data_IF_907668150244
#
_entry.id   IF_907668150244
#
_cell.length_a   1.000
_cell.length_b   1.000
_cell.length_c   1.000
_cell.angle_alpha   90.00
_cell.angle_beta   90.00
_cell.angle_gamma   90.00
#
_symmetry.space_group_name_H-M   'P 1'
#
loop_
_entity.id
_entity.type
_entity.pdbx_description
1 polymer ?
#
# COMPACT_ATOMS: atom_id res chain seq x y z
N UNK A 1 -44.07 29.71 -2.32
CA UNK A 1 -44.09 29.89 -3.88
C UNK A 1 -42.36 29.55 -3.72
N UNK A 2 -42.64 27.98 -4.34
CA UNK A 2 -41.63 27.44 -4.93
C UNK A 2 -41.44 27.34 -6.60
N UNK A 3 -39.97 28.00 -7.06
CA UNK A 3 -40.00 27.88 -8.58
C UNK A 3 -38.65 27.16 -9.11
N UNK A 4 -38.17 25.71 -8.96
CA UNK A 4 -37.86 24.58 -9.42
C UNK A 4 -37.02 25.59 -10.60
N UNK A 5 -35.35 25.34 -10.72
CA UNK A 5 -34.84 25.66 -12.09
C UNK A 5 -34.29 24.52 -12.34
N UNK A 6 -34.96 23.47 -13.47
CA UNK A 6 -34.64 22.05 -13.80
C UNK A 6 -34.42 22.41 -15.21
N UNK A 7 -33.03 21.99 -15.43
CA UNK A 7 -32.28 21.30 -16.50
C UNK A 7 -32.93 21.54 -18.04
N UNK A 8 -32.71 21.77 -19.35
CA UNK A 8 -32.70 21.26 -20.33
C UNK A 8 -31.41 21.04 -21.28
N UNK A 9 -31.34 20.18 -21.74
CA UNK A 9 -30.25 19.54 -22.36
C UNK A 9 -30.69 19.62 -23.89
N UNK A 10 -29.30 19.62 -24.95
CA UNK A 10 -29.80 19.17 -26.34
C UNK A 10 -30.45 20.00 -27.74
N UNK A 11 -29.77 19.68 -28.69
CA UNK A 11 -30.22 20.47 -30.05
C UNK A 11 -28.95 21.83 -30.20
N UNK A 12 -28.56 21.58 -31.20
CA UNK A 12 -28.38 21.61 -32.60
C UNK A 12 -27.17 21.08 -32.95
N UNK A 13 -27.54 19.95 -33.77
CA UNK A 13 -26.41 18.92 -34.46
C UNK A 13 -26.40 19.46 -36.23
N UNK A 14 -24.89 20.38 -36.61
CA UNK A 14 -25.01 19.85 -38.13
C UNK A 14 -23.83 21.26 -38.56
N UNK A 15 -22.53 20.98 -38.69
CA UNK A 15 -21.96 20.99 -40.00
C UNK A 15 -20.40 19.83 -39.56
N UNK A 16 -20.38 18.85 -40.62
CA UNK A 16 -19.52 18.35 -42.06
C UNK A 16 -17.98 18.15 -41.13
N UNK A 17 -17.66 17.21 -40.79
CA UNK A 17 -16.98 15.87 -41.65
C UNK A 17 -16.17 16.02 -42.98
N UNK A 18 -15.02 15.36 -42.82
CA UNK A 18 -13.99 15.28 -43.92
C UNK A 18 -12.68 16.04 -44.50
N UNK A 19 -12.13 16.07 -44.51
CA UNK A 19 -11.39 15.07 -45.06
C UNK A 19 -9.98 14.33 -44.81
N UNK A 20 -9.25 13.13 -44.32
CA UNK A 20 -8.27 12.67 -45.01
C UNK A 20 -7.01 13.29 -44.95
N UNK A 21 -5.90 12.76 -44.36
CA UNK A 21 -5.10 11.63 -45.00
C UNK A 21 -3.73 11.69 -46.01
N UNK A 22 -2.65 11.59 -44.98
CA UNK A 22 -1.55 11.15 -45.80
C UNK A 22 -0.69 12.54 -46.72
N UNK A 23 0.52 12.61 -46.82
CA UNK A 23 1.94 11.58 -46.54
C UNK A 23 2.72 12.35 -45.92
N UNK A 24 3.37 11.65 -45.31
CA UNK A 24 4.86 11.62 -44.69
C UNK A 24 6.20 12.05 -45.51
N UNK A 25 7.48 12.46 -45.13
CA UNK A 25 8.65 12.72 -45.94
C UNK A 25 9.51 14.10 -45.31
N UNK A 26 10.08 13.98 -44.59
CA UNK A 26 11.24 13.26 -44.24
C UNK A 26 12.63 13.81 -43.62
N UNK A 27 13.28 13.32 -42.94
CA UNK A 27 14.75 13.27 -42.96
C UNK A 27 15.21 14.41 -41.29
N UNK A 28 15.68 14.15 -39.86
CA UNK A 28 16.53 14.17 -39.21
C UNK A 28 16.36 13.54 -37.88
N UNK A 29 17.25 11.96 -38.32
CA UNK A 29 18.44 11.88 -37.36
C UNK A 29 18.53 11.70 -36.40
N UNK A 30 17.67 10.71 -35.26
CA UNK A 30 18.53 9.43 -34.77
C UNK A 30 19.34 9.67 -34.06
N UNK A 31 18.99 10.12 -32.28
CA UNK A 31 19.96 10.20 -31.62
C UNK A 31 19.16 9.53 -30.51
N UNK A 32 19.28 7.83 -29.47
CA UNK A 32 18.71 7.55 -28.67
C UNK A 32 17.43 7.34 -28.37
N UNK A 33 17.01 6.02 -28.88
CA UNK A 33 16.22 5.31 -28.08
C UNK A 33 17.05 4.47 -27.33
N UNK A 34 17.72 4.82 -25.96
CA UNK A 34 18.13 4.31 -25.56
C UNK A 34 17.69 3.61 -23.85
N UNK A 35 17.05 2.78 -24.16
CA UNK A 35 17.43 2.02 -22.40
C UNK A 35 17.16 2.43 -21.37
N UNK A 36 16.91 2.49 -20.45
CA UNK A 36 16.46 2.15 -18.95
C UNK A 36 15.44 2.70 -18.28
N UNK A 37 14.27 1.68 -18.11
CA UNK A 37 14.61 0.46 -17.11
C UNK A 37 15.61 0.87 -15.72
N UNK A 38 15.29 1.76 -15.02
CA UNK A 38 15.57 1.96 -13.28
C UNK A 38 15.64 3.30 -12.67
N UNK A 39 14.59 3.12 -12.31
CA UNK A 39 14.59 3.94 -11.38
C UNK A 39 13.83 3.16 -9.86
N UNK A 40 13.79 1.75 -9.87
CA UNK A 40 14.21 0.88 -9.09
C UNK A 40 15.24 0.81 -8.70
N UNK A 41 15.27 0.44 -7.11
CA UNK A 41 16.62 0.31 -6.57
C UNK A 41 18.17 1.51 -6.26
N UNK A 42 17.52 2.50 -5.19
CA UNK A 42 17.97 2.58 -4.38
C UNK A 42 17.77 1.65 -3.23
N UNK A 43 18.28 0.00 -2.55
CA UNK A 43 18.26 -0.53 -1.76
C UNK A 43 19.26 -0.34 -1.19
N UNK A 44 19.08 0.78 -0.57
CA UNK A 44 19.97 1.15 1.13
C UNK A 44 20.88 -0.23 1.30
N UNK A 45 22.11 -0.16 1.56
CA UNK A 45 22.69 -1.10 1.36
C UNK A 45 22.01 -1.34 3.09
N UNK A 46 21.34 -2.75 3.42
CA UNK A 46 20.63 -2.95 4.34
C UNK A 46 21.88 -3.70 5.72
N UNK A 47 22.82 -2.64 6.37
CA UNK A 47 23.46 -2.74 7.20
C UNK A 47 22.50 -3.86 8.24
N UNK A 48 23.33 -4.86 8.37
CA UNK A 48 22.92 -6.24 8.83
C UNK A 48 22.71 -6.23 10.19
N UNK A 49 21.46 -5.37 10.39
CA UNK A 49 21.01 -5.60 12.27
C UNK A 49 21.52 -6.90 12.95
N UNK A 50 22.28 -6.65 13.99
CA UNK A 50 22.72 -7.79 14.68
C UNK A 50 21.50 -8.19 16.01
N UNK A 51 20.02 -7.56 16.13
CA UNK A 51 19.26 -7.49 16.62
C UNK A 51 18.32 -9.02 16.43
N UNK A 52 18.17 -9.42 17.44
CA UNK A 52 17.39 -10.53 17.24
C UNK A 52 15.79 -10.56 16.46
N UNK A 53 14.94 -9.50 16.62
CA UNK A 53 13.73 -9.12 16.12
C UNK A 53 14.10 -7.96 15.25
N UNK A 54 13.43 -7.79 14.24
CA UNK A 54 13.36 -6.44 12.93
C UNK A 54 12.63 -5.38 13.95
N UNK A 55 12.85 -4.37 13.16
CA UNK A 55 12.27 -3.28 14.32
C UNK A 55 10.69 -2.91 13.73
N UNK A 56 10.08 -3.54 12.59
CA UNK A 56 8.77 -3.75 12.33
C UNK A 56 8.27 -4.77 13.40
N UNK A 57 8.82 -5.76 13.68
CA UNK A 57 8.32 -6.87 14.52
C UNK A 57 7.92 -6.00 16.10
N UNK A 58 8.71 -5.18 16.19
CA UNK A 58 9.01 -4.43 17.88
C UNK A 58 7.10 -3.68 17.36
N UNK A 59 7.22 -3.14 16.31
CA UNK A 59 6.23 -1.94 15.88
C UNK A 59 5.05 -2.55 15.64
N UNK A 60 4.65 -4.26 15.45
CA UNK A 60 3.34 -4.76 15.95
C UNK A 60 3.53 -4.76 17.12
N UNK A 61 4.37 -5.07 18.21
CA UNK A 61 4.28 -5.47 19.18
C UNK A 61 4.05 -4.32 20.57
N UNK A 62 4.40 -2.96 19.73
CA UNK A 62 3.84 -1.85 20.22
C UNK A 62 1.97 -1.56 20.07
N UNK A 63 1.80 -1.91 18.70
CA UNK A 63 0.82 -1.26 17.93
C UNK A 63 -0.67 -1.97 19.25
N UNK A 64 -0.28 -3.67 19.45
CA UNK A 64 -0.95 -4.58 20.16
C UNK A 64 -0.79 -3.88 21.90
N UNK A 65 0.17 -3.76 22.21
CA UNK A 65 -0.12 -3.12 23.59
C UNK A 65 -0.54 -1.90 23.71
N UNK A 66 -0.59 -0.92 22.79
CA UNK A 66 -1.36 0.09 22.43
C UNK A 66 -2.68 -0.43 23.00
N UNK A 67 -3.39 -1.26 21.80
CA UNK A 67 -4.46 -1.74 21.70
C UNK A 67 -4.88 -2.51 23.54
N UNK A 68 -4.16 -3.22 23.85
CA UNK A 68 -4.69 -4.13 24.91
C UNK A 68 -4.59 -2.73 26.14
N UNK A 69 -3.91 -1.57 26.35
CA UNK A 69 -3.90 -0.50 27.29
C UNK A 69 -5.08 0.12 26.93
N UNK A 70 -5.92 0.57 25.42
CA UNK A 70 -6.78 1.28 25.43
C UNK A 70 -8.48 0.05 25.65
N UNK A 71 -7.98 -1.07 25.80
CA UNK A 71 -9.03 -2.82 26.52
C UNK A 71 -9.62 -2.88 25.04
N UNK A 72 -9.23 -2.60 24.10
CA UNK A 72 -9.53 -2.88 22.64
C UNK A 72 -9.37 -4.04 22.30
N UNK A 73 -8.40 -4.99 22.48
CA UNK A 73 -7.42 -5.77 22.15
C UNK A 73 -8.45 -7.30 22.63
N UNK A 74 -8.69 -8.05 21.81
CA UNK A 74 -9.52 -9.25 22.23
C UNK A 74 -8.39 -10.47 21.25
N UNK A 75 -8.66 -11.64 22.29
CA UNK A 75 -8.33 -13.18 21.59
C UNK A 75 -9.42 -13.82 20.71
N UNK A 76 -8.35 -14.51 19.35
CA UNK A 76 -8.77 -15.05 18.56
C UNK A 76 -10.31 -16.03 18.89
N UNK A 77 -9.84 -17.09 19.04
CA UNK A 77 -10.72 -18.26 19.13
C UNK A 77 -11.73 -17.51 20.29
N UNK A 78 -11.49 -16.97 20.90
CA UNK A 78 -12.73 -16.71 22.08
C UNK A 78 -13.26 -15.44 22.35
N UNK A 79 -12.97 -14.51 21.56
CA UNK A 79 -13.27 -13.02 21.75
C UNK A 79 -13.20 -12.14 22.75
N UNK A 80 -12.80 -12.79 23.53
CA UNK A 80 -12.38 -12.20 25.49
C UNK A 80 -11.25 -10.85 24.91
N UNK A 81 -11.45 -10.15 26.08
CA UNK A 81 -10.42 -8.82 26.53
C UNK A 81 -9.26 -9.84 26.57
N UNK A 82 -7.81 -9.12 26.46
CA UNK A 82 -7.14 -9.44 26.53
C UNK A 82 -6.50 -9.18 27.81
N UNK A 83 -6.29 -9.39 29.44
CA UNK A 83 -6.33 -8.95 30.18
C UNK A 83 -4.09 -8.80 30.27
N UNK A 84 -3.34 -9.50 30.30
CA UNK A 84 -2.14 -10.04 30.06
C UNK A 84 -1.33 -9.16 29.05
N UNK A 85 -0.29 -8.70 29.53
CA UNK A 85 0.87 -7.63 28.60
C UNK A 85 1.46 -9.11 28.00
N UNK A 86 1.93 -10.19 28.62
CA UNK A 86 2.39 -11.43 28.19
C UNK A 86 1.91 -11.98 26.94
N UNK A 87 0.20 -12.37 27.03
CA UNK A 87 -0.80 -12.22 25.76
C UNK A 87 -0.74 -11.46 24.68
N UNK A 88 -0.59 -10.21 24.71
CA UNK A 88 -0.65 -9.18 24.01
C UNK A 88 0.92 -9.16 23.16
N UNK A 89 2.15 -9.16 24.02
CA UNK A 89 3.42 -9.82 23.15
C UNK A 89 3.57 -10.42 22.60
N UNK A 90 2.67 -11.98 23.22
CA UNK A 90 2.59 -13.34 22.04
C UNK A 90 1.61 -13.31 20.78
N UNK A 91 0.67 -12.49 20.67
CA UNK A 91 -0.42 -11.87 19.71
C UNK A 91 0.26 -10.65 18.62
N UNK A 92 1.01 -9.77 19.07
CA UNK A 92 1.85 -9.09 18.54
C UNK A 92 2.94 -9.89 17.58
N UNK A 93 4.03 -11.02 18.68
CA UNK A 93 5.05 -11.16 17.99
C UNK A 93 4.05 -12.66 16.90
N UNK A 94 3.07 -13.27 17.27
CA UNK A 94 2.35 -14.53 16.33
C UNK A 94 2.20 -13.54 14.73
N UNK A 95 1.19 -12.39 14.64
CA UNK A 95 1.13 -11.55 13.82
C UNK A 95 2.38 -11.19 12.98
N UNK A 96 4.10 -10.63 13.72
CA UNK A 96 5.02 -10.30 13.21
C UNK A 96 5.53 -11.83 12.61
N UNK A 97 5.18 -13.02 12.79
CA UNK A 97 5.80 -14.57 12.15
C UNK A 97 4.49 -14.49 10.42
N UNK A 98 2.95 -14.18 11.22
CA UNK A 98 2.41 -14.35 9.77
C UNK A 98 2.96 -13.44 8.85
N UNK A 99 3.42 -11.94 9.65
CA UNK A 99 3.86 -11.51 8.34
C UNK A 99 5.36 -11.41 7.66
N UNK A 100 5.72 -12.54 7.87
CA UNK A 100 7.22 -13.04 7.82
C UNK A 100 7.83 -12.48 7.96
N UNK A 101 8.33 -11.08 9.50
CA UNK A 101 9.05 -10.79 9.71
C UNK A 101 10.29 -11.61 10.44
N UNK A 102 11.67 -10.62 10.73
CA UNK A 102 12.18 -11.10 11.48
C UNK A 102 12.15 -11.58 13.04
N UNK A 103 11.61 -12.55 13.34
CA UNK A 103 11.36 -13.01 14.43
C UNK A 103 11.85 -14.49 14.51
N UNK A 104 12.63 -14.88 16.36
CA UNK A 104 12.94 -16.59 16.53
C UNK A 104 11.25 -17.29 16.08
N UNK A 105 12.20 -18.52 15.10
CA UNK A 105 10.99 -19.86 14.97
C UNK A 105 10.31 -20.01 16.69
N UNK A 106 9.10 -20.13 16.89
CA UNK A 106 8.84 -21.00 18.23
C UNK A 106 9.66 -22.39 18.44
N UNK A 107 9.84 -22.44 19.66
CA UNK A 107 10.80 -23.72 19.86
C UNK A 107 9.54 -24.86 19.88
N UNK A 108 9.60 -26.15 19.69
CA UNK A 108 8.74 -27.15 19.36
C UNK A 108 8.69 -27.61 20.94
#
# INVERSE_FOLDING_TARGET
>A
MATKKASKKATKKAARKATKKSVKKAAKKSTTRKSAAKKATKKAAKKSSTRKYSPSAGKNVETEMRAMKAGKLKSGRSGKKVTSRKQAIAIGLSKARKAGKKVPKKRS
#
